data_IF_589137011600
#
_entry.id   IF_589137011600
#
_cell.length_a   1.000
_cell.length_b   1.000
_cell.length_c   1.000
_cell.angle_alpha   90.00
_cell.angle_beta   90.00
_cell.angle_gamma   90.00
#
_symmetry.space_group_name_H-M   'P 1'
#
loop_
_entity.id
_entity.type
_entity.pdbx_description
1 polymer ?
#
# COMPACT_ATOMS: atom_id res chain seq x y z
N UNK A 1 -5.27 8.58 30.20
CA UNK A 1 -6.80 7.81 29.13
C UNK A 1 -6.07 6.07 28.84
N UNK A 2 -7.33 5.98 28.39
CA UNK A 2 -7.14 4.33 28.32
C UNK A 2 -6.47 4.25 26.95
N UNK A 3 -5.44 2.97 26.41
CA UNK A 3 -4.94 3.20 25.61
C UNK A 3 -6.01 2.73 24.36
N UNK A 4 -6.22 3.30 23.08
CA UNK A 4 -7.27 3.22 22.10
C UNK A 4 -7.29 1.68 21.56
N UNK A 5 -8.22 1.21 21.11
CA UNK A 5 -8.26 -0.24 19.98
C UNK A 5 -7.99 0.31 19.18
N UNK A 6 -6.79 -0.78 17.76
CA UNK A 6 -7.14 -0.69 16.22
C UNK A 6 -8.50 0.16 15.70
N UNK A 7 -9.27 -0.74 16.20
CA UNK A 7 -10.88 -0.80 15.67
C UNK A 7 -11.49 0.68 16.10
N UNK A 8 -10.90 1.14 16.71
CA UNK A 8 -11.22 2.79 16.71
C UNK A 8 -10.40 4.19 15.96
N UNK A 9 -9.56 3.63 15.16
CA UNK A 9 -9.02 4.21 13.97
C UNK A 9 -8.88 3.90 12.57
N UNK A 10 -8.67 2.28 12.00
CA UNK A 10 -8.91 1.58 11.38
C UNK A 10 -10.40 2.22 10.40
N UNK A 11 -9.74 1.98 9.21
CA UNK A 11 -10.67 2.78 8.15
C UNK A 11 -11.33 1.12 7.93
N UNK A 12 -12.91 0.83 7.52
CA UNK A 12 -13.54 -0.21 7.24
C UNK A 12 -13.08 -0.33 5.58
N UNK A 13 -13.39 -2.01 5.36
CA UNK A 13 -13.11 -1.96 3.68
C UNK A 13 -14.37 -1.51 3.04
N UNK A 14 -15.74 -0.77 3.88
CA UNK A 14 -16.35 0.05 2.81
C UNK A 14 -16.10 1.35 2.82
N UNK A 15 -14.92 1.53 3.49
CA UNK A 15 -14.36 3.17 2.94
C UNK A 15 -13.27 3.15 2.30
N UNK A 16 -12.56 1.56 1.99
CA UNK A 16 -11.40 1.43 1.06
C UNK A 16 -11.85 1.46 -0.10
N UNK A 17 -10.80 1.47 -1.01
CA UNK A 17 -11.22 0.95 -2.44
C UNK A 17 -10.91 -0.68 -2.87
N UNK A 18 -11.38 -1.09 -3.23
CA UNK A 18 -11.19 -2.47 -3.36
C UNK A 18 -11.70 -3.31 -5.05
N UNK A 19 -10.93 -4.21 -4.96
CA UNK A 19 -11.26 -4.76 -6.47
C UNK A 19 -10.92 -6.42 -6.23
N UNK A 20 -11.71 -7.03 -7.49
CA UNK A 20 -11.32 -8.32 -7.57
C UNK A 20 -9.90 -8.71 -8.27
N UNK A 21 -9.33 -10.15 -7.74
CA UNK A 21 -7.94 -10.28 -8.14
C UNK A 21 -7.73 -10.56 -9.99
N UNK A 22 -8.69 -10.63 -10.10
CA UNK A 22 -9.18 -10.85 -12.16
C UNK A 22 -9.22 -8.88 -12.41
N UNK A 23 -9.21 -8.15 -11.90
CA UNK A 23 -8.97 -6.88 -12.45
C UNK A 23 -7.53 -6.38 -12.89
N UNK A 24 -7.45 -5.21 -13.83
CA UNK A 24 -6.48 -4.85 -14.63
C UNK A 24 -6.30 -3.23 -13.94
N UNK A 25 -5.22 -3.03 -14.08
CA UNK A 25 -4.61 -1.59 -13.57
C UNK A 25 -5.78 -0.53 -13.87
N UNK A 26 -6.86 -0.24 -14.73
CA UNK A 26 -7.11 0.44 -14.96
C UNK A 26 -8.67 0.68 -14.22
N UNK A 27 -8.95 -0.76 -13.80
CA UNK A 27 -10.03 -0.77 -12.25
C UNK A 27 -9.94 -0.27 -11.62
N UNK A 28 -8.46 -0.54 -10.97
CA UNK A 28 -7.56 0.16 -9.72
C UNK A 28 -7.89 1.64 -9.89
N UNK A 29 -7.48 2.04 -11.19
CA UNK A 29 -7.92 3.82 -10.98
C UNK A 29 -9.38 4.12 -10.98
N UNK A 30 -10.55 3.11 -11.02
CA UNK A 30 -11.66 4.14 -11.18
C UNK A 30 -12.00 3.50 -9.66
N UNK A 31 -11.56 2.10 -9.06
CA UNK A 31 -11.80 1.91 -7.09
C UNK A 31 -10.82 3.38 -6.48
N UNK A 32 -9.73 3.74 -7.02
CA UNK A 32 -9.14 4.49 -6.36
C UNK A 32 -10.06 6.17 -6.12
N UNK A 33 -10.62 6.54 -7.25
CA UNK A 33 -11.47 7.81 -7.49
C UNK A 33 -12.55 7.69 -6.82
N UNK A 34 -13.57 6.23 -7.24
CA UNK A 34 -14.74 6.23 -6.26
C UNK A 34 -14.14 6.41 -4.63
N UNK A 35 -13.51 5.97 -4.40
CA UNK A 35 -13.32 5.61 -3.05
C UNK A 35 -12.54 6.98 -2.34
N UNK A 36 -11.96 7.87 -3.26
CA UNK A 36 -11.78 9.51 -2.87
C UNK A 36 -13.18 10.39 -2.77
N UNK A 37 -14.11 10.18 -3.91
CA UNK A 37 -15.03 10.75 -4.08
C UNK A 37 -15.93 10.49 -2.31
N UNK A 38 -15.75 9.18 -1.98
CA UNK A 38 -16.52 8.93 -0.47
C UNK A 38 -16.05 9.30 0.81
N UNK A 39 -15.37 9.89 0.60
CA UNK A 39 -14.20 10.29 1.79
C UNK A 39 -14.98 11.39 2.46
N UNK A 40 -14.53 11.18 3.70
CA UNK A 40 -14.70 12.33 4.63
C UNK A 40 -13.81 13.40 4.30
N UNK A 41 -14.01 14.82 4.13
CA UNK A 41 -13.15 15.87 3.55
C UNK A 41 -11.81 16.65 4.34
N UNK A 42 -11.87 15.37 5.93
CA UNK A 42 -10.78 15.95 6.51
C UNK A 42 -9.59 14.67 6.93
N UNK A 43 -10.41 13.38 5.90
CA UNK A 43 -9.13 12.06 5.70
C UNK A 43 -8.62 12.07 4.55
N UNK A 44 -7.21 11.65 4.68
CA UNK A 44 -6.44 11.51 2.93
C UNK A 44 -7.26 10.71 2.44
N UNK A 45 -6.76 11.13 0.96
CA UNK A 45 -7.38 9.90 -0.05
C UNK A 45 -6.45 8.28 0.41
N UNK A 46 -7.05 7.78 -0.20
CA UNK A 46 -7.07 6.44 -0.39
C UNK A 46 -5.45 6.13 -1.14
N UNK A 47 -4.40 5.70 -0.43
CA UNK A 47 -2.91 5.19 -1.81
C UNK A 47 -2.95 4.10 -2.28
N UNK A 48 -3.50 3.21 -1.73
CA UNK A 48 -3.43 1.42 -2.40
C UNK A 48 -5.12 1.13 -2.52
N UNK A 49 -5.03 0.21 -2.85
CA UNK A 49 -6.29 -0.67 -3.35
C UNK A 49 -6.14 -2.16 -2.43
N UNK A 50 -7.46 -2.29 -2.30
CA UNK A 50 -7.08 -3.68 -1.66
C UNK A 50 -7.69 -5.03 -2.77
N UNK A 51 -7.29 -6.64 -2.61
CA UNK A 51 -7.66 -6.87 -3.52
C UNK A 51 -8.75 -8.60 -3.28
N UNK A 52 -9.19 -8.46 -3.86
CA UNK A 52 -10.33 -9.84 -3.80
C UNK A 52 -10.00 -11.52 -4.06
N UNK A 53 -10.19 -12.46 -3.49
CA UNK A 53 -10.56 -13.66 -4.42
C UNK A 53 -11.69 -13.57 -4.77
N UNK A 54 -12.34 -14.77 -5.40
CA UNK A 54 -13.57 -15.11 -5.82
C UNK A 54 -14.89 -15.55 -4.82
N UNK A 55 -13.94 -15.42 -3.48
CA UNK A 55 -14.66 -16.04 -2.04
C UNK A 55 -14.83 -14.62 -1.28
N UNK A 56 -14.25 -13.05 -2.11
CA UNK A 56 -14.92 -11.79 -1.35
C UNK A 56 -13.87 -11.90 -0.21
N UNK A 57 -12.51 -13.08 0.18
CA UNK A 57 -11.36 -13.07 0.91
C UNK A 57 -10.55 -11.43 0.76
N UNK A 58 -9.69 -11.20 1.46
CA UNK A 58 -8.48 -9.92 0.99
C UNK A 58 -7.28 -10.82 1.03
N UNK A 59 -6.77 -10.79 -0.62
CA UNK A 59 -5.71 -11.85 -0.73
C UNK A 59 -4.43 -11.17 -0.83
N UNK A 60 -4.51 -9.42 -1.14
CA UNK A 60 -3.75 -8.73 -1.39
C UNK A 60 -4.02 -7.41 -1.33
N UNK A 61 -2.62 -5.98 -1.47
CA UNK A 61 -2.74 -5.10 -1.58
C UNK A 61 -2.00 -4.51 -2.76
N UNK A 62 -2.42 -3.55 -3.33
CA UNK A 62 -1.53 -2.31 -4.25
C UNK A 62 -1.20 -1.03 -3.92
N UNK A 63 0.14 -0.45 -3.94
CA UNK A 63 0.33 0.85 -4.16
C UNK A 63 0.83 1.56 -4.93
N UNK A 64 0.76 3.12 -5.22
CA UNK A 64 1.61 3.85 -5.89
C UNK A 64 2.54 3.24 -6.53
N UNK A 65 3.31 2.52 -5.66
CA UNK A 65 4.45 2.03 -6.31
C UNK A 65 4.74 1.02 -6.61
N UNK A 66 3.90 0.75 -6.28
CA UNK A 66 3.91 -1.10 -6.94
C UNK A 66 3.03 -1.19 -8.37
N UNK A 67 2.05 0.00 -8.55
CA UNK A 67 1.50 0.40 -9.69
C UNK A 67 2.46 0.40 -10.32
N UNK A 68 3.65 1.58 -10.40
CA UNK A 68 4.41 2.33 -10.60
C UNK A 68 5.40 0.89 -11.64
N UNK A 69 5.91 0.07 -10.86
CA UNK A 69 6.69 -1.04 -10.96
C UNK A 69 6.04 -1.90 -12.01
N UNK A 70 4.59 -2.08 -11.96
CA UNK A 70 3.52 -2.92 -13.04
C UNK A 70 4.04 -2.48 -13.91
N UNK A 71 3.95 -0.81 -14.24
CA UNK A 71 4.22 -0.39 -15.69
C UNK A 71 5.12 -0.46 -16.71
N UNK A 72 6.29 -0.89 -15.80
CA UNK A 72 7.73 -1.14 -16.03
C UNK A 72 8.03 -2.51 -15.66
N UNK A 73 8.03 -3.62 -16.64
CA UNK A 73 8.42 -5.12 -16.01
C UNK A 73 9.44 -5.28 -15.93
N UNK A 74 10.66 -4.02 -16.52
CA UNK A 74 12.38 -4.27 -16.92
C UNK A 74 12.58 -4.12 -15.36
N UNK A 75 11.83 -3.43 -14.24
CA UNK A 75 12.43 -3.16 -12.93
C UNK A 75 12.60 -4.45 -12.07
N UNK A 76 11.49 -5.43 -13.11
CA UNK A 76 12.02 -7.01 -12.17
C UNK A 76 12.92 -7.69 -12.42
N UNK A 77 14.01 -7.45 -13.45
CA UNK A 77 15.32 -7.90 -13.86
C UNK A 77 16.59 -7.73 -12.88
N UNK A 78 16.51 -6.77 -12.21
CA UNK A 78 17.32 -6.40 -11.32
C UNK A 78 16.52 -6.17 -9.64
N UNK A 79 15.87 -7.07 -9.39
CA UNK A 79 15.50 -7.01 -7.78
C UNK A 79 15.24 -5.47 -7.25
N UNK A 80 15.51 -6.19 -5.98
CA UNK A 80 15.42 -4.70 -4.92
C UNK A 80 16.35 -3.71 -5.37
N UNK A 81 17.01 -2.36 -6.36
CA UNK A 81 17.54 -1.69 -6.49
C UNK A 81 18.35 -0.81 -4.92
N UNK A 82 17.44 -1.00 -3.80
CA UNK A 82 18.03 -0.71 -2.59
C UNK A 82 19.24 -1.81 -1.86
N UNK A 83 18.54 -2.76 -2.87
CA UNK A 83 19.36 -4.33 -1.94
C UNK A 83 21.22 -4.05 -2.75
N UNK A 84 20.74 -3.18 -3.92
CA UNK A 84 22.24 -2.83 -5.00
C UNK A 84 23.12 -2.07 -4.16
N UNK A 85 22.51 -1.08 -3.51
CA UNK A 85 23.10 -0.08 -2.93
C UNK A 85 23.38 -0.33 -1.37
N UNK A 86 23.24 -1.09 -0.98
CA UNK A 86 23.71 -2.06 0.77
C UNK A 86 24.16 -2.67 -0.20
N UNK A 87 25.04 -3.32 -0.94
CA UNK A 87 25.88 -3.80 -1.37
C UNK A 87 27.21 -3.40 -1.99
N UNK A 88 26.84 -2.30 -1.76
CA UNK A 88 28.08 -1.51 -1.71
C UNK A 88 28.49 -1.11 -3.53
N UNK A 89 27.58 -1.19 -4.02
CA UNK A 89 27.34 -0.95 -6.08
C UNK A 89 26.92 0.83 -5.82
N UNK A 90 28.08 1.81 -6.62
CA UNK A 90 28.12 2.82 -6.71
C UNK A 90 26.39 3.32 -7.75
N UNK A 91 25.92 4.40 -7.43
CA UNK A 91 25.03 4.86 -8.36
C UNK A 91 25.39 5.41 -9.65
N UNK A 92 26.62 5.17 -9.89
CA UNK A 92 26.81 5.77 -11.37
C UNK A 92 26.78 4.05 -12.05
N UNK A 93 27.41 2.64 -11.74
CA UNK A 93 27.63 1.60 -11.76
C UNK A 93 25.91 0.92 -11.71
N UNK A 94 25.11 1.53 -11.19
CA UNK A 94 23.45 0.82 -11.11
C UNK A 94 23.20 1.76 -11.97
N UNK A 95 23.48 2.94 -12.68
CA UNK A 95 22.49 3.86 -14.05
C UNK A 95 23.65 3.29 -15.26
N UNK A 96 24.78 3.15 -15.04
CA UNK A 96 24.96 2.12 -16.29
C UNK A 96 24.56 1.10 -16.43
N UNK A 97 23.94 0.18 -15.70
CA UNK A 97 23.61 -1.07 -15.66
C UNK A 97 21.93 -0.66 -16.46
N UNK A 98 21.16 0.64 -15.61
CA UNK A 98 20.07 0.41 -16.17
C UNK A 98 19.91 0.78 -17.84
N UNK A 99 20.81 1.86 -18.17
CA UNK A 99 21.09 2.15 -19.32
C UNK A 99 21.15 1.03 -20.56
N UNK A 100 22.47 0.16 -19.96
CA UNK A 100 22.76 -1.07 -20.90
C UNK A 100 21.86 -2.01 -21.21
N UNK A 101 20.53 -2.01 -20.37
CA UNK A 101 19.60 -3.22 -20.28
C UNK A 101 18.51 -1.98 -21.19
N UNK A 102 18.45 -0.80 -21.46
CA UNK A 102 17.54 -0.02 -22.22
C UNK A 102 16.49 0.20 -21.51
N UNK A 103 16.05 0.52 -19.96
CA UNK A 103 15.16 0.36 -19.25
C UNK A 103 13.93 1.29 -19.59
N UNK A 104 14.98 3.03 -19.96
CA UNK A 104 14.35 4.56 -20.59
C UNK A 104 13.65 4.65 -21.64
N UNK A 105 13.89 3.70 -22.50
CA UNK A 105 13.53 3.60 -23.86
C UNK A 105 11.78 4.17 -24.11
N UNK A 106 10.77 3.34 -23.21
CA UNK A 106 9.13 4.17 -23.93
C UNK A 106 9.09 5.45 -23.03
N UNK A 107 8.40 6.09 -23.93
CA UNK A 107 7.81 7.28 -23.85
C UNK A 107 6.46 6.61 -22.51
N UNK A 108 6.23 8.10 -21.77
CA UNK A 108 5.11 7.66 -20.82
C UNK A 108 3.94 7.56 -21.38
N UNK A 109 3.58 8.22 -23.00
CA UNK A 109 2.21 7.12 -23.15
C UNK A 109 2.01 5.72 -23.99
N UNK A 110 3.38 4.89 -24.11
CA UNK A 110 3.81 3.88 -24.28
C UNK A 110 3.07 3.34 -22.68
N UNK A 111 4.21 3.65 -21.92
CA UNK A 111 4.40 2.60 -20.53
C UNK A 111 2.83 2.88 -20.36
N UNK A 112 2.01 3.99 -20.11
CA UNK A 112 0.71 3.99 -19.49
C UNK A 112 -0.08 2.85 -20.31
N UNK A 113 0.21 2.55 -21.70
CA UNK A 113 -0.77 1.85 -22.58
C UNK A 113 -1.16 0.40 -22.24
N UNK A 114 0.33 0.00 -21.27
CA UNK A 114 0.48 -1.71 -20.33
C UNK A 114 -0.70 -1.56 -19.54
N UNK A 115 -1.30 -0.69 -18.87
CA UNK A 115 -2.17 -0.40 -17.70
C UNK A 115 -3.33 -1.44 -17.78
N UNK A 116 -3.98 -1.45 -19.08
CA UNK A 116 -5.33 -2.57 -19.36
C UNK A 116 -5.13 -3.93 -19.58
N UNK A 117 -3.91 -4.34 -19.82
CA UNK A 117 -3.51 -5.82 -20.03
C UNK A 117 -2.75 -6.32 -18.57
N UNK A 118 -2.15 -5.52 -17.50
CA UNK A 118 -1.68 -6.17 -16.09
C UNK A 118 -2.97 -6.54 -15.48
N UNK A 119 -3.05 -7.26 -15.19
CA UNK A 119 -4.22 -8.12 -14.43
C UNK A 119 -2.93 -7.72 -12.58
N UNK A 120 -4.08 -7.56 -11.95
CA UNK A 120 -3.93 -7.19 -10.13
C UNK A 120 -3.02 -7.71 -9.48
N UNK A 121 -3.51 -9.32 -9.73
CA UNK A 121 -3.10 -10.95 -9.02
C UNK A 121 -1.57 -10.96 -9.39
N UNK A 122 -1.14 -10.20 -10.36
CA UNK A 122 -0.09 -10.51 -11.41
C UNK A 122 1.24 -9.96 -10.47
N UNK A 123 0.71 -8.28 -9.77
CA UNK A 123 1.32 -7.53 -9.76
C UNK A 123 1.31 -7.22 -7.90
N UNK A 124 0.03 -7.37 -7.28
CA UNK A 124 -0.19 -7.53 -6.22
C UNK A 124 1.15 -8.16 -5.11
N UNK A 125 1.13 -7.22 -3.62
CA UNK A 125 1.36 -7.52 -2.68
C UNK A 125 0.78 -8.72 -1.90
N UNK A 126 1.11 -9.71 -2.05
CA UNK A 126 0.58 -10.77 -0.93
C UNK A 126 0.22 -10.23 0.28
N UNK A 127 -1.17 -10.79 1.14
CA UNK A 127 -1.33 -10.30 2.43
C UNK A 127 -0.08 -10.93 3.24
N UNK A 128 0.74 -10.59 4.11
CA UNK A 128 2.08 -10.97 4.90
C UNK A 128 1.56 -10.39 5.97
N UNK A 129 1.41 -9.15 7.00
CA UNK A 129 1.10 -8.58 8.13
C UNK A 129 0.01 -8.06 8.28
N UNK A 130 -0.95 -8.42 9.59
CA UNK A 130 -1.93 -7.93 10.07
C UNK A 130 -1.91 -7.66 11.65
N UNK A 131 -3.14 -7.42 11.97
CA UNK A 131 -3.13 -6.91 13.65
C UNK A 131 -4.41 -7.48 14.06
N UNK A 132 -4.34 -7.57 14.70
CA UNK A 132 -6.15 -7.80 15.55
C UNK A 132 -7.02 -6.45 15.91
N UNK A 133 -8.76 -6.72 15.64
CA UNK A 133 -8.94 -5.16 15.88
C UNK A 133 -8.89 -4.28 17.16
N UNK A 134 -8.97 -5.65 18.49
CA UNK A 134 -8.67 -5.58 19.65
C UNK A 134 -7.36 -5.03 20.22
N UNK A 135 -6.67 -5.09 19.13
CA UNK A 135 -4.46 -4.49 19.65
C UNK A 135 -5.14 -3.09 20.06
N UNK A 136 -4.02 -2.87 20.79
CA UNK A 136 -4.13 -1.30 20.95
C UNK A 136 -3.08 -0.39 20.19
N UNK A 137 -3.43 1.07 20.58
CA UNK A 137 -2.72 1.77 19.25
C UNK A 137 -0.81 1.57 19.89
N UNK A 138 -0.95 1.55 20.49
CA UNK A 138 0.73 1.16 21.14
C UNK A 138 1.25 0.06 20.51
N UNK A 139 0.80 -1.33 20.41
CA UNK A 139 1.07 -2.08 19.53
C UNK A 139 1.15 -1.67 18.11
N UNK A 140 0.02 -0.99 17.42
CA UNK A 140 0.10 -0.86 16.18
C UNK A 140 1.46 0.17 15.85
N UNK A 141 1.22 1.33 16.44
CA UNK A 141 2.34 1.93 16.58
C UNK A 141 4.61 1.17 16.31
N UNK A 142 4.04 0.13 17.21
CA UNK A 142 5.69 -0.50 17.33
C UNK A 142 5.59 -1.39 16.04
N UNK A 143 4.34 -2.31 15.43
CA UNK A 143 4.05 -2.80 14.35
C UNK A 143 4.53 -2.21 12.97
N UNK A 144 4.25 -1.06 13.04
CA UNK A 144 4.14 0.01 11.99
C UNK A 144 5.74 0.56 12.00
N UNK A 145 6.35 0.84 13.05
CA UNK A 145 7.85 1.06 12.78
C UNK A 145 8.80 0.02 12.53
N UNK A 146 8.63 -1.21 12.99
CA UNK A 146 9.37 -2.99 12.65
C UNK A 146 9.00 -2.94 11.38
N UNK A 147 7.70 -2.82 10.48
CA UNK A 147 7.49 -3.26 9.38
C UNK A 147 7.74 -2.02 8.49
N UNK A 148 7.89 -1.13 8.94
CA UNK A 148 8.40 0.25 8.08
C UNK A 148 7.05 0.02 6.82
N UNK A 149 6.12 -0.27 7.21
CA UNK A 149 4.37 -0.10 6.51
C UNK A 149 4.05 1.46 6.67
N UNK A 150 3.54 1.55 5.91
CA UNK A 150 2.47 3.31 5.64
C UNK A 150 0.85 2.56 6.01
N UNK A 151 0.97 1.59 5.73
CA UNK A 151 -0.45 0.84 6.66
C UNK A 151 -0.61 -0.64 6.62
N UNK A 152 -1.79 -0.65 7.77
CA UNK A 152 -1.51 -2.40 8.30
C UNK A 152 -2.90 -2.99 7.97
N UNK A 153 -2.93 -3.91 7.74
CA UNK A 153 -4.50 -4.82 7.86
C UNK A 153 -5.20 -4.76 8.95
N UNK A 154 -6.35 -4.62 9.21
CA UNK A 154 -6.80 -4.97 10.04
C UNK A 154 -7.64 -6.70 10.42
N UNK A 155 -7.61 -7.35 11.30
CA UNK A 155 -8.04 -8.78 11.20
C UNK A 155 -9.25 -8.63 12.48
N UNK A 156 -10.51 -9.43 12.56
CA UNK A 156 -10.68 -10.39 13.30
C UNK A 156 -11.76 -11.54 12.86
N UNK A 157 -10.93 -12.25 14.33
CA UNK A 157 -11.06 -13.69 14.28
C UNK A 157 -10.25 -14.58 12.81
N UNK A 158 -9.32 -13.83 12.31
CA UNK A 158 -8.72 -14.03 11.31
C UNK A 158 -8.90 -13.66 9.59
N UNK A 159 -10.42 -12.79 9.85
CA UNK A 159 -10.97 -12.37 8.74
C UNK A 159 -10.58 -10.80 8.80
N UNK A 160 -10.07 -9.90 7.14
CA UNK A 160 -9.42 -8.65 7.43
C UNK A 160 -11.02 -8.04 6.94
N UNK A 161 -11.13 -7.09 7.91
CA UNK A 161 -12.42 -5.70 7.49
C UNK A 161 -12.01 -4.70 8.12
N UNK A 162 -10.56 -4.44 7.79
CA UNK A 162 -10.29 -2.75 7.51
C UNK A 162 -8.79 -2.51 7.81
N UNK A 163 -8.63 -1.41 7.57
CA UNK A 163 -6.96 -0.55 7.19
C UNK A 163 -6.98 0.75 8.46
N UNK A 164 -6.11 0.22 8.91
CA UNK A 164 -5.30 0.99 9.61
C UNK A 164 -3.90 1.23 8.84
N UNK A 165 -4.35 2.92 8.74
CA UNK A 165 -3.07 3.60 7.76
C UNK A 165 -2.11 4.21 8.69
N UNK A 166 -0.98 4.66 8.42
CA UNK A 166 -0.08 5.33 9.15
C UNK A 166 -0.46 7.05 9.47
N UNK A 167 -1.25 7.28 8.50
CA UNK A 167 -1.91 8.98 8.72
C UNK A 167 -2.78 9.24 9.77
N UNK A 168 -3.58 8.20 9.99
CA UNK A 168 -4.52 7.77 10.80
C UNK A 168 -3.76 7.80 12.27
N UNK A 169 -2.91 7.16 12.69
CA UNK A 169 -2.03 6.45 13.85
C UNK A 169 -1.22 8.02 13.84
N UNK A 170 -1.06 8.08 12.68
CA UNK A 170 -0.16 9.59 13.21
C UNK A 170 -0.52 11.11 13.69
N UNK A 171 -2.15 11.10 13.15
CA UNK A 171 -3.48 12.15 13.50
C UNK A 171 -3.51 11.59 15.51
N UNK A 172 -3.58 10.45 15.63
CA UNK A 172 -3.74 9.93 16.55
C UNK A 172 -2.09 10.64 17.77
N UNK A 173 -1.12 9.79 17.47
CA UNK A 173 -0.28 10.31 18.45
C UNK A 173 -0.15 12.01 18.19
N UNK A 174 -0.47 12.82 16.92
CA UNK A 174 -0.37 14.02 17.17
C UNK A 174 -1.28 14.91 18.48
N UNK A 175 -2.59 13.99 18.32
CA UNK A 175 -3.66 14.47 19.13
C UNK A 175 -2.94 13.99 20.82
N UNK A 176 -2.49 12.80 21.09
CA UNK A 176 -2.00 13.04 22.33
C UNK A 176 -0.93 13.53 23.06
N UNK A 177 0.10 13.96 21.73
CA UNK A 177 1.20 14.75 21.96
C UNK A 177 0.59 16.39 22.63
N UNK A 178 -0.58 16.72 21.49
CA UNK A 178 -0.87 18.20 22.03
C UNK A 178 -2.01 18.03 23.15
N UNK A 179 -2.44 17.15 24.21
CA UNK A 179 -3.04 17.08 24.83
C UNK A 179 -1.97 16.52 26.39
N UNK A 180 -0.98 16.18 25.80
CA UNK A 180 -0.34 16.29 27.24
C UNK A 180 0.15 17.80 27.89
N UNK A 181 -0.62 18.19 29.18
CA UNK A 181 0.02 19.55 29.86
C UNK A 181 1.07 19.22 30.30
N UNK A 182 2.15 19.20 30.15
CA UNK A 182 3.32 19.30 31.12
C UNK A 182 3.10 20.26 32.22
#
# INVERSE_FOLDING_TARGET
>A
MADKKVKDLMLSLEEYAVVGQEANLVDVLDALEQAKSSIHPHRQPPRAVLITDEETNIVGQLEFLDFLRALEPQYSLFGNLDCLSKAGLSAEFIDSMMENYNILQDKLPVICKRARYIRVKDVMRPVSESIDEEASVTEAFHKIVVWQSTRILVTRKGKVIGVLRLADLFAEIESYIRNIHL
#
